data_IF_340420182304
#
_entry.id   IF_340420182304
#
_cell.length_a   1.000
_cell.length_b   1.000
_cell.length_c   1.000
_cell.angle_alpha   90.00
_cell.angle_beta   90.00
_cell.angle_gamma   90.00
#
_symmetry.space_group_name_H-M   'P 1'
#
loop_
_entity.id
_entity.type
_entity.pdbx_description
1 polymer ?
#
# COMPACT_ATOMS: atom_id res chain seq x y z
N UNK A 1 4.27 58.54 15.97
CA UNK A 1 4.23 57.60 16.11
C UNK A 1 3.26 56.09 15.99
N UNK A 2 2.67 56.19 15.00
CA UNK A 2 1.61 54.83 14.84
C UNK A 2 2.09 53.87 14.12
N UNK A 3 2.81 54.27 12.92
CA UNK A 3 3.13 53.68 11.49
C UNK A 3 4.15 52.18 12.06
N UNK A 4 4.73 52.16 13.12
CA UNK A 4 5.41 50.67 13.57
C UNK A 4 4.64 49.62 13.47
N UNK A 5 3.11 49.74 14.22
CA UNK A 5 2.77 48.55 15.05
C UNK A 5 1.78 48.05 13.75
N UNK A 6 1.37 49.12 12.78
CA UNK A 6 0.85 48.42 11.43
C UNK A 6 1.49 47.53 10.60
N UNK A 7 2.86 47.42 10.31
CA UNK A 7 3.57 46.73 9.67
C UNK A 7 4.27 45.48 10.34
N UNK A 8 4.03 45.49 11.28
CA UNK A 8 4.82 44.47 12.17
C UNK A 8 3.48 43.18 12.53
N UNK A 9 2.17 43.39 12.30
CA UNK A 9 0.83 42.50 12.42
C UNK A 9 0.82 41.63 11.04
N UNK A 10 0.94 42.32 9.96
CA UNK A 10 0.74 41.14 8.75
C UNK A 10 2.53 40.50 8.60
N UNK A 11 3.51 41.10 9.28
CA UNK A 11 4.78 40.64 9.35
C UNK A 11 5.24 38.91 10.53
N UNK A 12 3.71 38.83 11.32
CA UNK A 12 3.50 38.12 12.23
C UNK A 12 3.23 37.03 11.79
N UNK A 13 2.09 37.49 10.46
CA UNK A 13 0.72 36.03 10.06
C UNK A 13 1.58 35.65 9.32
N UNK A 14 2.67 36.27 8.53
CA UNK A 14 3.16 35.77 7.17
C UNK A 14 4.20 34.02 7.83
N UNK A 15 4.35 34.18 9.44
CA UNK A 15 4.95 33.00 9.98
C UNK A 15 4.09 31.76 10.54
N UNK A 16 2.63 32.22 10.64
CA UNK A 16 1.75 30.80 10.00
C UNK A 16 1.30 30.30 9.44
N UNK A 17 1.34 30.91 8.26
CA UNK A 17 1.03 30.70 6.82
C UNK A 17 2.11 30.20 6.65
N UNK A 18 2.64 29.66 6.52
CA UNK A 18 4.37 29.38 5.50
C UNK A 18 4.32 28.04 5.53
N UNK A 19 3.88 27.61 5.19
CA UNK A 19 3.82 25.38 4.92
C UNK A 19 5.28 25.78 4.00
N UNK A 20 6.71 25.85 4.74
CA UNK A 20 8.08 25.48 4.96
C UNK A 20 7.55 23.99 5.35
N UNK A 21 6.85 22.91 4.19
CA UNK A 21 7.03 21.68 4.23
C UNK A 21 8.54 21.38 3.47
N UNK A 22 8.81 21.03 4.38
CA UNK A 22 10.68 21.02 4.07
C UNK A 22 10.33 19.46 3.12
N UNK A 23 10.10 19.50 1.76
CA UNK A 23 10.34 18.69 1.01
C UNK A 23 11.59 17.72 0.99
N UNK A 24 11.58 16.71 2.05
CA UNK A 24 12.73 15.93 2.21
C UNK A 24 12.74 15.01 1.10
N UNK A 25 13.65 15.53 0.16
CA UNK A 25 13.82 14.44 -0.78
C UNK A 25 13.90 12.95 -0.23
N UNK A 26 12.36 12.07 -0.30
CA UNK A 26 12.62 10.64 0.19
C UNK A 26 13.88 10.37 -0.50
N UNK A 27 14.45 9.66 0.42
CA UNK A 27 15.74 9.13 -0.09
C UNK A 27 15.59 7.64 -0.55
N UNK A 28 15.33 7.42 -1.91
CA UNK A 28 15.46 6.47 -2.73
C UNK A 28 16.59 5.84 -2.71
N UNK A 29 16.70 5.32 -1.72
CA UNK A 29 17.57 4.08 -1.38
C UNK A 29 17.03 3.08 -2.39
N UNK A 30 18.01 2.66 -3.69
CA UNK A 30 17.98 1.62 -4.48
C UNK A 30 18.22 0.39 -3.84
N UNK A 31 17.89 0.18 -2.96
CA UNK A 31 16.94 -1.31 -2.22
C UNK A 31 16.57 -1.36 -3.40
N UNK A 32 16.64 -2.46 -3.84
CA UNK A 32 15.62 -3.37 -4.42
C UNK A 32 14.43 -4.05 -3.19
N UNK A 33 13.61 -3.58 -3.20
CA UNK A 33 12.91 -3.65 -2.38
C UNK A 33 12.28 -5.63 -2.54
N UNK A 34 12.04 -5.94 -1.37
CA UNK A 34 11.78 -7.44 -1.35
C UNK A 34 10.17 -7.93 -1.36
N UNK A 35 10.21 -8.53 -2.82
CA UNK A 35 8.92 -8.91 -3.00
C UNK A 35 8.07 -9.93 -2.22
N UNK A 36 6.87 -9.88 -1.98
CA UNK A 36 6.22 -10.52 -0.59
C UNK A 36 5.12 -10.51 -1.81
N UNK A 37 4.29 -12.03 -2.22
CA UNK A 37 3.12 -11.82 -2.56
C UNK A 37 2.58 -13.25 -1.74
N UNK A 38 1.15 -13.19 -2.06
CA UNK A 38 0.41 -13.51 -0.58
C UNK A 38 -1.03 -13.89 -1.95
N UNK A 39 -0.72 -15.13 -1.93
CA UNK A 39 -1.80 -15.88 -2.67
C UNK A 39 -3.05 -16.61 -1.33
N UNK A 40 -4.27 -15.93 -1.49
CA UNK A 40 -5.30 -16.47 -0.37
C UNK A 40 -6.70 -16.55 -1.40
N UNK A 41 -7.63 -17.32 -0.33
CA UNK A 41 -8.97 -17.35 -0.95
C UNK A 41 -10.11 -16.54 0.85
N UNK A 42 -10.75 -15.59 0.18
CA UNK A 42 -11.42 -15.22 0.72
C UNK A 42 -12.52 -15.85 1.77
N UNK A 43 -12.64 -17.01 1.31
CA UNK A 43 -13.24 -18.02 2.41
C UNK A 43 -12.91 -18.90 3.48
N UNK A 44 -11.40 -18.90 3.11
CA UNK A 44 -10.11 -19.77 3.84
C UNK A 44 -10.08 -19.15 5.59
N UNK A 45 -10.45 -20.40 6.33
CA UNK A 45 -10.27 -19.77 7.90
C UNK A 45 -8.42 -19.63 7.90
N UNK A 46 -7.67 -20.30 7.31
CA UNK A 46 -6.34 -19.93 8.01
C UNK A 46 -6.50 -18.87 6.97
N UNK A 47 -6.50 -18.43 5.68
CA UNK A 47 -5.84 -17.29 4.91
C UNK A 47 -6.16 -15.91 5.95
N UNK A 48 -7.40 -15.98 6.16
CA UNK A 48 -8.29 -14.68 7.19
C UNK A 48 -7.72 -14.65 8.32
N UNK A 49 -7.32 -15.62 9.16
CA UNK A 49 -6.37 -15.68 10.05
C UNK A 49 -4.65 -14.97 10.24
N UNK A 50 -4.43 -15.78 9.04
CA UNK A 50 -3.18 -15.33 8.59
C UNK A 50 -2.65 -13.49 8.42
N UNK A 51 -3.62 -12.87 7.98
CA UNK A 51 -4.06 -11.79 6.93
C UNK A 51 -4.14 -10.89 8.25
N UNK A 52 -5.07 -11.29 9.15
CA UNK A 52 -5.48 -10.15 10.33
C UNK A 52 -4.83 -10.17 11.51
N UNK A 53 -3.92 -11.55 11.67
CA UNK A 53 -3.13 -11.89 13.26
C UNK A 53 -1.47 -11.64 12.69
N UNK A 54 -1.24 -11.75 11.44
CA UNK A 54 0.42 -12.34 10.96
C UNK A 54 0.72 -10.84 10.51
N UNK A 55 0.05 -10.74 9.21
CA UNK A 55 0.59 -9.74 8.16
C UNK A 55 0.55 -8.59 8.49
N UNK A 56 -0.80 -8.22 9.39
CA UNK A 56 -0.90 -6.48 9.62
C UNK A 56 0.31 -6.43 10.40
N UNK A 57 0.70 -7.19 10.80
CA UNK A 57 2.44 -6.65 11.58
C UNK A 57 3.62 -5.96 11.03
N UNK A 58 3.34 -6.55 9.46
CA UNK A 58 4.50 -5.86 8.79
C UNK A 58 3.88 -4.31 8.74
N UNK A 59 2.87 -3.89 8.59
CA UNK A 59 2.56 -2.51 8.88
C UNK A 59 2.76 -1.51 10.39
N UNK A 60 3.36 -2.58 11.36
CA UNK A 60 3.55 -1.84 12.76
C UNK A 60 5.17 -1.84 12.80
N UNK A 61 5.52 -2.81 12.00
CA UNK A 61 6.99 -2.96 12.57
C UNK A 61 7.68 -1.90 11.27
N UNK A 62 7.33 -1.22 10.53
CA UNK A 62 7.72 -0.37 9.29
C UNK A 62 8.76 -1.06 8.39
N UNK A 63 8.20 -2.56 8.09
CA UNK A 63 8.71 -3.86 7.42
C UNK A 63 7.86 -3.49 5.69
N UNK A 64 7.01 -2.61 5.89
CA UNK A 64 6.17 -2.54 4.67
C UNK A 64 7.04 -1.57 3.66
N UNK A 65 7.95 -0.85 4.71
CA UNK A 65 8.34 0.33 3.53
C UNK A 65 9.92 -0.22 2.96
N UNK A 66 10.60 -1.72 2.97
CA UNK A 66 11.19 -2.21 2.56
C UNK A 66 10.91 -3.31 1.50
N UNK A 67 9.38 -3.70 1.45
CA UNK A 67 8.78 -4.60 0.71
C UNK A 67 8.13 -4.01 -0.32
N UNK A 68 7.33 -4.93 -1.56
CA UNK A 68 6.75 -4.65 -2.36
C UNK A 68 5.67 -5.89 -2.16
N UNK A 69 4.52 -5.67 -1.60
CA UNK A 69 3.61 -6.95 -1.00
C UNK A 69 2.60 -6.32 -1.99
N UNK A 70 2.24 -8.00 -2.72
CA UNK A 70 1.06 -8.24 -4.04
C UNK A 70 0.30 -9.14 -3.40
N UNK A 71 -0.77 -8.64 -2.97
CA UNK A 71 -2.02 -9.86 -2.50
C UNK A 71 -2.89 -10.09 -3.72
N UNK A 72 -3.14 -11.42 -3.55
CA UNK A 72 -3.40 -12.54 -5.04
C UNK A 72 -5.09 -13.23 -4.60
N UNK A 73 -6.50 -12.55 -4.98
CA UNK A 73 -7.28 -13.35 -4.12
C UNK A 73 -7.49 -14.59 -5.11
N UNK A 74 -7.05 -15.74 -5.49
CA UNK A 74 -7.03 -17.06 -5.59
C UNK A 74 -7.07 -18.51 -5.13
N UNK A 75 -6.04 -18.65 -4.50
CA UNK A 75 -5.75 -19.99 -3.48
C UNK A 75 -6.26 -21.05 -4.47
N UNK A 76 -6.73 -21.97 -3.81
CA UNK A 76 -7.26 -22.85 -4.66
C UNK A 76 -8.35 -23.05 -6.08
N UNK A 77 -8.96 -22.05 -5.70
CA UNK A 77 -9.63 -21.18 -7.31
C UNK A 77 -8.88 -22.37 -8.56
N UNK A 78 -9.85 -22.57 -9.49
CA UNK A 78 -9.68 -23.54 -10.23
C UNK A 78 -10.32 -23.29 -11.88
N UNK A 79 -9.63 -22.52 -12.65
CA UNK A 79 -10.58 -22.34 -14.04
C UNK A 79 -10.87 -23.68 -14.76
N UNK A 80 -11.98 -23.66 -14.62
CA UNK A 80 -12.84 -24.34 -16.13
C UNK A 80 -12.77 -24.25 -16.94
N UNK A 81 -11.86 -24.81 -17.73
CA UNK A 81 -11.99 -25.29 -19.53
C UNK A 81 -13.54 -24.97 -19.71
N UNK A 82 -13.65 -24.76 -20.80
CA UNK A 82 -14.73 -24.58 -21.68
C UNK A 82 -14.28 -26.01 -22.84
N UNK A 83 -14.61 -26.87 -21.72
CA UNK A 83 -15.10 -28.31 -22.40
C UNK A 83 -16.42 -28.03 -22.80
N UNK A 84 -16.47 -27.55 -24.36
CA UNK A 84 -17.68 -28.24 -25.28
C UNK A 84 -17.21 -28.97 -25.34
N UNK A 85 -17.71 -29.93 -24.69
CA UNK A 85 -17.49 -31.27 -25.25
C UNK A 85 -18.59 -31.90 -26.62
N UNK A 86 -18.40 -31.61 -27.60
CA UNK A 86 -18.39 -31.96 -28.70
C UNK A 86 -17.87 -33.73 -28.27
N UNK A 87 -19.47 -34.50 -28.62
CA UNK A 87 -19.44 -36.02 -28.28
C UNK A 87 -18.69 -36.66 -29.91
N UNK A 88 -17.43 -37.43 -28.78
CA UNK A 88 -16.74 -38.32 -29.40
C UNK A 88 -17.16 -38.86 -30.37
N UNK A 89 -17.37 -38.80 -31.55
CA UNK A 89 -17.13 -39.03 -33.26
C UNK A 89 -16.46 -40.63 -32.46
N UNK A 90 -16.90 -41.73 -32.36
CA UNK A 90 -16.20 -42.64 -32.98
C UNK A 90 -15.39 -43.07 -34.83
N UNK A 91 -14.63 -43.13 -34.99
CA UNK A 91 -13.79 -43.70 -35.86
C UNK A 91 -13.97 -45.04 -36.02
#
# INVERSE_FOLDING_TARGET
MASLRVTILPLLFCMFFSPYVLASKPFRLDSSKVSLGLYYESLCLYSANFIVNYLVKLFEDDLICIMDLKLVPWGNAKIRGNDLQLPARPL
#
